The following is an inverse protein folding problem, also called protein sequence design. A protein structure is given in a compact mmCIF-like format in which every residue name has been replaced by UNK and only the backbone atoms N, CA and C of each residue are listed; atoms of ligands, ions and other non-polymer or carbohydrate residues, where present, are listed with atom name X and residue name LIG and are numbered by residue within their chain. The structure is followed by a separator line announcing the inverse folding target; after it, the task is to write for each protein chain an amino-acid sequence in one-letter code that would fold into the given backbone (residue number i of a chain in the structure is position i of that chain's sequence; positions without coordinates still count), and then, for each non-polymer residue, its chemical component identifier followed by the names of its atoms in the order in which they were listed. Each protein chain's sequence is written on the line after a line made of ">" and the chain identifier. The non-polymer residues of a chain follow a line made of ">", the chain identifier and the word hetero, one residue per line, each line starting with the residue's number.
data_IF_245482101698
#
_entry.id   IF_245482101698
#
_cell.length_a   1.000
_cell.length_b   1.000
_cell.length_c   1.000
_cell.angle_alpha   90.00
_cell.angle_beta   90.00
_cell.angle_gamma   90.00
#
_symmetry.space_group_name_H-M   'P 1'
#
loop_
_entity.id
_entity.type
_entity.pdbx_description
1 polymer ?
#
# COMPACT_ATOMS: atom_id res chain seq x y z
N UNK A 1 -26.17 5.50 36.21
CA UNK A 1 -25.66 7.49 36.44
C UNK A 1 -24.68 7.34 35.01
N UNK A 2 -25.26 7.93 34.56
CA UNK A 2 -24.48 9.06 32.96
C UNK A 2 -23.82 9.46 33.50
N UNK A 3 -22.90 9.66 33.62
CA UNK A 3 -21.66 11.49 33.37
C UNK A 3 -21.39 11.68 32.55
N UNK A 4 -21.59 13.26 32.31
CA UNK A 4 -21.89 13.63 31.11
C UNK A 4 -19.93 13.96 31.01
N UNK A 5 -19.35 13.93 29.80
CA UNK A 5 -17.76 14.78 30.01
C UNK A 5 -17.78 15.44 28.76
N UNK A 6 -17.35 17.00 29.59
CA UNK A 6 -17.01 18.28 28.45
C UNK A 6 -15.63 18.25 27.30
N UNK A 7 -15.54 18.24 26.35
CA UNK A 7 -14.76 17.97 25.22
C UNK A 7 -14.41 19.41 24.73
N UNK A 8 -13.51 20.14 24.99
CA UNK A 8 -12.67 22.07 24.37
C UNK A 8 -12.24 21.29 22.97
N UNK A 9 -12.51 21.76 22.13
CA UNK A 9 -11.35 21.08 20.82
C UNK A 9 -11.64 22.48 20.06
N UNK A 10 -10.03 22.90 19.91
CA UNK A 10 -9.79 24.07 18.59
C UNK A 10 -9.71 23.47 17.53
N UNK A 11 -10.39 24.10 16.62
CA UNK A 11 -10.32 23.86 15.11
C UNK A 11 -10.47 25.05 14.67
N UNK A 12 -10.16 24.97 13.30
CA UNK A 12 -9.70 26.70 12.31
C UNK A 12 -11.65 26.93 11.97
N UNK A 13 -11.50 27.92 11.97
CA UNK A 13 -12.74 28.67 11.46
C UNK A 13 -13.60 27.80 10.08
N UNK A 14 -12.67 27.77 9.06
CA UNK A 14 -13.00 27.33 7.91
C UNK A 14 -12.96 25.86 8.00
N UNK A 15 -12.33 25.29 8.55
CA UNK A 15 -13.09 23.28 9.01
C UNK A 15 -14.16 23.27 9.29
N UNK A 16 -14.31 24.27 10.43
CA UNK A 16 -15.38 23.93 11.51
C UNK A 16 -16.81 24.25 10.68
N UNK A 17 -16.86 25.34 9.61
CA UNK A 17 -17.81 25.66 8.53
C UNK A 17 -18.31 24.57 7.46
N UNK A 18 -17.33 24.23 7.09
CA UNK A 18 -17.32 23.24 6.02
C UNK A 18 -18.03 21.83 6.23
N UNK A 19 -17.28 21.23 7.18
CA UNK A 19 -17.75 19.93 8.32
C UNK A 19 -19.05 19.68 8.38
N UNK A 20 -19.29 21.56 9.41
CA UNK A 20 -20.45 21.59 9.53
C UNK A 20 -21.68 21.70 8.53
N UNK A 21 -21.58 22.34 7.30
CA UNK A 21 -21.99 22.26 6.03
C UNK A 21 -22.29 20.73 5.69
N UNK A 22 -21.29 19.81 5.59
CA UNK A 22 -21.39 18.62 5.37
C UNK A 22 -22.56 17.25 6.14
N UNK A 23 -22.26 18.19 7.16
CA UNK A 23 -23.56 17.30 8.48
C UNK A 23 -24.45 17.59 8.44
N UNK A 24 -24.83 18.91 7.62
CA UNK A 24 -26.19 19.70 7.88
C UNK A 24 -27.02 18.80 7.00
N UNK A 25 -26.29 18.71 5.35
CA UNK A 25 -26.74 18.22 4.41
C UNK A 25 -27.07 16.66 4.63
N UNK A 26 -26.55 15.90 5.84
CA UNK A 26 -27.09 14.39 6.28
C UNK A 26 -28.04 14.36 7.16
N UNK A 27 -28.82 16.02 7.66
CA UNK A 27 -29.49 15.99 8.88
C UNK A 27 -28.72 16.03 10.11
N UNK A 28 -27.65 16.33 10.34
CA UNK A 28 -26.92 15.90 11.51
C UNK A 28 -26.23 17.07 11.98
N UNK A 29 -26.12 17.57 13.43
CA UNK A 29 -25.33 18.43 13.99
C UNK A 29 -23.91 18.03 13.87
N UNK A 30 -22.57 19.05 14.06
CA UNK A 30 -21.18 18.94 14.47
C UNK A 30 -20.88 18.35 15.38
N UNK A 31 -21.67 18.18 16.93
CA UNK A 31 -21.45 17.42 17.73
C UNK A 31 -21.62 15.64 17.62
N UNK A 32 -22.96 15.40 17.05
CA UNK A 32 -23.31 14.40 16.75
C UNK A 32 -22.55 13.28 15.92
N UNK A 33 -22.03 14.28 15.05
CA UNK A 33 -20.76 14.17 14.02
C UNK A 33 -19.56 13.03 15.01
N UNK A 34 -18.96 14.41 15.92
CA UNK A 34 -18.13 13.95 16.48
C UNK A 34 -18.21 12.29 17.12
N UNK A 35 -19.44 12.38 17.85
CA UNK A 35 -19.81 11.42 19.08
C UNK A 35 -20.08 10.06 17.86
N UNK A 36 -20.54 10.13 16.54
CA UNK A 36 -20.59 8.95 16.04
C UNK A 36 -18.80 8.31 16.45
N UNK A 37 -18.52 9.31 15.32
CA UNK A 37 -16.79 8.69 15.55
C UNK A 37 -15.94 8.18 17.19
N UNK A 38 -16.49 9.38 17.64
CA UNK A 38 -15.57 8.83 19.21
C UNK A 38 -16.39 7.12 19.66
N UNK A 39 -17.75 7.03 18.80
CA UNK A 39 -18.54 5.99 18.94
C UNK A 39 -17.34 4.64 18.34
N UNK A 40 -17.33 4.97 17.38
CA UNK A 40 -17.05 3.89 16.18
C UNK A 40 -15.27 3.90 16.81
N UNK A 41 -14.25 4.55 17.62
CA UNK A 41 -13.16 4.62 17.80
C UNK A 41 -13.61 3.14 19.11
N UNK A 42 -14.72 3.60 20.02
CA UNK A 42 -14.59 3.04 20.97
C UNK A 42 -14.93 1.54 20.81
N UNK A 43 -15.66 1.45 20.01
CA UNK A 43 -16.20 -0.42 19.51
C UNK A 43 -14.89 -1.29 18.74
N UNK A 44 -14.43 0.02 17.72
CA UNK A 44 -13.38 -0.96 17.22
C UNK A 44 -12.08 -0.89 17.94
N UNK A 45 -11.54 -0.25 18.84
CA UNK A 45 -10.90 -0.15 19.57
C UNK A 45 -9.17 0.65 18.44
N UNK A 46 -9.97 1.13 17.07
CA UNK A 46 -8.65 1.53 16.42
C UNK A 46 -9.40 2.98 15.88
N UNK A 47 -8.22 3.56 15.31
CA UNK A 47 -8.77 4.78 14.19
C UNK A 47 -9.38 4.65 13.34
N UNK A 48 -10.52 4.89 13.21
CA UNK A 48 -11.60 4.28 12.01
C UNK A 48 -11.45 5.00 10.45
N UNK A 49 -10.59 4.84 10.41
CA UNK A 49 -9.69 5.15 8.74
C UNK A 49 -8.20 4.62 8.85
N UNK A 50 -7.99 4.25 7.63
CA UNK A 50 -6.85 3.51 7.18
C UNK A 50 -5.47 4.70 7.54
N UNK A 51 -4.63 4.50 8.27
CA UNK A 51 -3.47 5.65 8.64
C UNK A 51 -2.59 5.03 7.22
N UNK A 52 -2.59 5.44 6.05
CA UNK A 52 -1.67 5.56 4.97
C UNK A 52 -0.70 6.57 4.74
N UNK A 53 0.48 6.21 5.88
CA UNK A 53 1.88 6.71 6.15
C UNK A 53 2.50 6.82 4.78
N UNK A 54 2.70 5.58 4.29
CA UNK A 54 3.86 4.98 3.02
C UNK A 54 2.72 4.43 1.91
N UNK A 55 3.42 4.79 0.57
CA UNK A 55 2.81 3.74 -0.33
C UNK A 55 2.53 2.53 -0.03
N UNK A 56 1.22 2.25 -0.59
CA UNK A 56 0.13 1.24 -0.16
C UNK A 56 1.03 0.12 -0.43
N UNK A 57 1.82 -1.11 0.57
CA UNK A 57 2.20 -2.15 -0.29
C UNK A 57 1.80 -3.01 -1.19
N UNK A 58 0.54 -2.84 -1.13
CA UNK A 58 -0.14 -3.43 -2.50
C UNK A 58 -0.79 -2.49 -3.51
N UNK A 59 -0.24 -1.19 -3.67
CA UNK A 59 0.43 -0.53 -5.43
C UNK A 59 1.15 -0.47 -5.21
N UNK A 60 2.20 -1.19 -4.17
CA UNK A 60 3.80 -0.97 -4.92
C UNK A 60 3.75 -2.10 -5.64
N UNK A 61 3.01 -3.61 -4.90
CA UNK A 61 3.10 -4.90 -5.94
C UNK A 61 2.34 -4.91 -7.05
N UNK A 62 1.09 -3.97 -7.53
CA UNK A 62 0.59 -4.13 -8.56
C UNK A 62 0.98 -3.11 -9.47
N UNK A 63 1.84 -2.35 -9.20
CA UNK A 63 3.20 -1.41 -10.08
C UNK A 63 4.14 -2.43 -10.53
N UNK A 64 4.27 -3.28 -9.65
CA UNK A 64 5.42 -4.06 -10.18
C UNK A 64 4.73 -5.29 -11.14
N UNK A 65 3.49 -5.66 -11.24
CA UNK A 65 3.09 -6.71 -11.83
C UNK A 65 2.50 -5.90 -13.04
N UNK A 66 2.07 -4.45 -13.21
CA UNK A 66 2.14 -3.99 -14.50
C UNK A 66 3.45 -3.10 -15.16
N UNK A 67 4.43 -3.83 -14.49
CA UNK A 67 5.80 -3.30 -15.17
C UNK A 67 6.37 -2.03 -15.11
N UNK A 68 5.91 -1.30 -13.88
CA UNK A 68 6.07 0.05 -14.17
C UNK A 68 8.09 0.12 -14.55
N UNK A 69 9.06 0.65 -14.53
CA UNK A 69 9.90 0.20 -15.09
C UNK A 69 11.11 0.99 -14.22
N UNK A 70 10.62 2.13 -13.35
CA UNK A 70 11.13 2.57 -12.15
C UNK A 70 11.37 1.56 -10.71
N UNK A 71 10.04 1.00 -10.74
CA UNK A 71 9.33 -0.12 -9.06
C UNK A 71 10.41 -0.96 -9.56
N UNK A 72 10.05 -1.69 -10.40
CA UNK A 72 11.59 -2.93 -11.18
C UNK A 72 13.17 -2.28 -10.93
N UNK A 73 13.50 -1.24 -11.31
CA UNK A 73 14.48 -0.84 -11.12
C UNK A 73 15.18 -0.67 -10.53
N UNK A 74 13.87 0.06 -9.49
CA UNK A 74 14.65 0.35 -7.31
C UNK A 74 14.98 -1.17 -6.68
N UNK A 75 14.03 -2.04 -7.51
CA UNK A 75 14.00 -3.72 -6.92
C UNK A 75 15.51 -4.46 -7.13
N UNK A 76 15.65 -4.07 -8.35
CA UNK A 76 17.31 -4.97 -8.63
C UNK A 76 18.18 -4.16 -8.02
N UNK A 77 18.17 -2.80 -7.78
CA UNK A 77 19.04 -2.05 -6.99
C UNK A 77 19.30 -2.53 -5.55
N UNK A 78 18.23 -2.85 -4.93
CA UNK A 78 18.14 -3.61 -3.70
C UNK A 78 18.62 -4.86 -3.21
N UNK A 79 17.56 -5.69 -4.56
CA UNK A 79 18.22 -7.33 -4.94
C UNK A 79 19.75 -7.46 -4.64
N UNK A 80 20.76 -6.26 -5.70
CA UNK A 80 22.06 -6.38 -6.10
C UNK A 80 23.03 -5.82 -4.38
N UNK A 81 22.33 -4.55 -4.09
CA UNK A 81 22.42 -3.98 -2.51
C UNK A 81 22.83 -5.28 -1.15
N UNK A 82 21.75 -6.27 -1.54
CA UNK A 82 21.28 -7.63 -0.55
C UNK A 82 22.30 -8.54 -1.43
N UNK A 83 22.41 -8.73 -2.14
CA UNK A 83 23.25 -10.06 -2.38
C UNK A 83 24.88 -9.86 -2.41
N UNK A 84 25.61 -8.96 -2.04
CA UNK A 84 27.05 -7.82 -1.61
C UNK A 84 27.97 -8.57 -2.66
N UNK A 85 28.93 -8.17 -2.75
CA UNK A 85 30.06 -8.20 -3.82
C UNK A 85 30.29 -9.69 -3.06
N UNK A 86 30.28 -10.28 -2.11
CA UNK A 86 31.58 -11.09 -1.45
C UNK A 86 30.32 -12.76 -1.24
N UNK A 87 29.07 -12.57 -1.28
CA UNK A 87 28.44 -13.96 -1.85
C UNK A 87 27.86 -14.63 -2.59
N UNK A 88 29.09 -15.13 -3.29
CA UNK A 88 28.94 -15.96 -4.88
C UNK A 88 27.82 -16.92 -4.28
N UNK A 89 27.12 -16.82 -5.13
CA UNK A 89 25.76 -18.51 -5.04
C UNK A 89 25.49 -19.12 -4.09
N UNK A 90 25.49 -18.65 -2.93
CA UNK A 90 24.89 -19.61 -1.64
C UNK A 90 23.69 -19.34 -1.01
N UNK A 91 22.85 -18.12 -1.43
CA UNK A 91 21.88 -17.31 -1.01
C UNK A 91 20.22 -17.89 -2.22
N UNK A 92 19.34 -17.87 -1.71
CA UNK A 92 18.24 -18.79 -2.55
C UNK A 92 18.25 -17.20 -4.20
N UNK A 93 18.50 -15.82 -4.09
CA UNK A 93 18.44 -14.70 -5.26
C UNK A 93 19.71 -15.58 -6.15
N UNK A 94 20.78 -16.30 -5.66
CA UNK A 94 22.25 -16.52 -6.37
C UNK A 94 21.35 -17.63 -7.31
N UNK A 95 20.65 -18.19 -6.87
CA UNK A 95 20.49 -19.82 -7.16
C UNK A 95 19.49 -19.58 -8.63
N UNK A 96 18.49 -18.97 -8.41
CA UNK A 96 17.39 -18.13 -9.41
C UNK A 96 18.35 -17.37 -10.95
N UNK A 97 19.01 -16.69 -10.58
CA UNK A 97 19.90 -15.93 -11.47
C UNK A 97 20.83 -16.91 -12.24
N UNK A 98 21.23 -17.95 -11.68
CA UNK A 98 22.22 -19.03 -12.33
C UNK A 98 21.34 -20.04 -12.66
N UNK A 99 19.92 -20.45 -12.86
CA UNK A 99 19.17 -20.95 -13.60
C UNK A 99 18.76 -19.98 -14.62
N UNK A 100 18.33 -18.39 -14.77
CA UNK A 100 17.99 -17.88 -15.85
C UNK A 100 18.58 -17.49 -16.88
N UNK A 101 20.49 -17.41 -16.12
CA UNK A 101 21.42 -17.65 -17.00
C UNK A 101 21.72 -18.79 -17.92
N UNK A 102 21.39 -19.57 -17.47
CA UNK A 102 21.78 -21.23 -18.32
C UNK A 102 20.84 -21.29 -19.11
N UNK A 103 19.73 -20.69 -19.51
CA UNK A 103 19.18 -20.72 -20.51
C UNK A 103 18.88 -19.57 -21.65
N UNK A 104 20.00 -18.43 -21.71
CA UNK A 104 20.46 -17.22 -22.54
C UNK A 104 21.55 -17.77 -23.68
N UNK A 105 21.65 -18.81 -24.77
CA UNK A 105 22.23 -18.65 -25.92
C UNK A 105 20.94 -19.05 -26.57
N UNK A 106 19.98 -18.54 -26.99
CA UNK A 106 20.09 -17.78 -28.04
C UNK A 106 18.64 -16.82 -28.43
N UNK A 107 18.87 -15.52 -28.83
CA UNK A 107 17.91 -14.69 -29.59
C UNK A 107 17.56 -13.93 -28.91
N UNK A 108 17.30 -12.69 -29.47
CA UNK A 108 16.96 -11.28 -28.79
C UNK A 108 15.28 -11.43 -28.68
N UNK A 109 14.16 -11.05 -27.77
CA UNK A 109 12.58 -11.03 -28.16
C UNK A 109 12.87 -10.96 -26.30
N UNK A 110 11.54 -9.63 -25.95
CA UNK A 110 11.46 -9.47 -24.90
C UNK A 110 10.70 -10.21 -23.77
N UNK A 111 10.92 -9.95 -22.96
CA UNK A 111 10.67 -10.84 -21.70
C UNK A 111 9.07 -10.69 -21.51
N UNK A 112 8.32 -11.47 -21.92
CA UNK A 112 7.03 -11.67 -22.00
C UNK A 112 5.91 -12.17 -22.76
N UNK A 113 6.49 -13.65 -23.29
CA UNK A 113 4.89 -14.50 -24.16
C UNK A 113 6.05 -15.88 -23.75
N UNK A 114 5.78 -16.36 -22.54
CA UNK A 114 5.88 -17.54 -22.27
C UNK A 114 5.07 -18.48 -21.37
N UNK A 115 3.94 -18.03 -20.60
CA UNK A 115 2.93 -18.62 -19.51
C UNK A 115 1.72 -18.78 -20.37
N UNK A 116 1.13 -18.81 -21.55
CA UNK A 116 -0.03 -18.78 -22.40
C UNK A 116 0.16 -19.53 -23.40
N UNK A 117 0.65 -20.89 -23.31
CA UNK A 117 -0.13 -22.07 -24.00
C UNK A 117 0.45 -23.03 -23.03
N UNK A 118 -0.74 -23.62 -22.86
CA UNK A 118 -1.02 -25.61 -22.61
C UNK A 118 -2.37 -25.29 -22.00
N UNK A 119 -3.30 -25.28 -23.05
CA UNK A 119 -4.35 -25.42 -23.38
C UNK A 119 -4.63 -26.03 -24.60
N UNK A 120 -5.06 -27.43 -25.18
CA UNK A 120 -5.19 -28.01 -25.87
C UNK A 120 -3.86 -28.84 -26.29
N UNK A 121 -3.52 -30.57 -26.21
CA UNK A 121 -4.76 -31.60 -26.18
C UNK A 121 -4.88 -32.36 -25.37
#
# INVERSE_FOLDING_TARGET
>A
MTFMAQINIKVDDQLKDDVSKIFAEMGLDLTTGIKIYLKRVQQDRRIPFAITGTQDVDEVAQQYRAGNPEVVSRLNKLLSALAGPDNGATGIGGSVLKATSRQKKEQPGGIGQGILNNTHD
#
